data_IF_886966495563
#
_entry.id   IF_886966495563
#
_cell.length_a   1.000
_cell.length_b   1.000
_cell.length_c   1.000
_cell.angle_alpha   90.00
_cell.angle_beta   90.00
_cell.angle_gamma   90.00
#
_symmetry.space_group_name_H-M   'P 1'
#
loop_
_entity.id
_entity.type
_entity.pdbx_description
1 polymer ?
#
# COMPACT_ATOMS: atom_id res chain seq x y z
N UNK A 1 12.27 46.10 29.85
CA UNK A 1 12.56 44.92 29.28
C UNK A 1 11.66 43.94 28.36
N UNK A 2 10.95 44.55 27.25
CA UNK A 2 10.07 42.93 27.00
C UNK A 2 10.23 41.76 25.98
N UNK A 3 9.69 40.77 26.46
CA UNK A 3 10.25 39.51 26.14
C UNK A 3 9.48 39.64 24.41
N UNK A 4 10.76 39.51 23.57
CA UNK A 4 9.94 39.48 22.28
C UNK A 4 8.56 37.85 22.19
N UNK A 5 7.38 38.69 21.75
CA UNK A 5 6.33 37.36 21.28
C UNK A 5 6.95 36.59 20.88
N UNK A 6 7.39 35.01 21.56
CA UNK A 6 7.61 34.08 20.52
C UNK A 6 5.96 34.01 19.79
N UNK A 7 6.17 33.97 18.52
CA UNK A 7 4.69 33.89 17.45
C UNK A 7 5.17 32.12 17.38
N UNK A 8 4.03 31.78 17.92
CA UNK A 8 3.88 29.94 17.79
C UNK A 8 3.27 29.75 16.42
N UNK A 9 4.16 29.89 15.68
CA UNK A 9 3.80 29.02 14.55
C UNK A 9 3.07 27.46 14.69
N UNK A 10 1.43 27.82 14.49
CA UNK A 10 1.08 26.47 14.72
C UNK A 10 1.17 25.61 13.51
N UNK A 11 1.91 24.56 13.37
CA UNK A 11 2.13 23.67 12.32
C UNK A 11 0.88 23.51 11.27
N UNK A 12 0.98 23.36 10.41
CA UNK A 12 -0.18 23.14 9.66
C UNK A 12 -0.62 21.99 9.69
N UNK A 13 -1.96 22.15 10.29
CA UNK A 13 -2.83 21.07 10.33
C UNK A 13 -3.18 20.16 9.25
N UNK A 14 -3.08 19.01 9.10
CA UNK A 14 -3.64 17.66 8.27
C UNK A 14 -5.42 17.74 8.45
N UNK A 15 -5.72 17.68 7.68
CA UNK A 15 -7.68 17.41 7.52
C UNK A 15 -7.98 16.02 6.92
N UNK A 16 -8.43 15.02 6.66
CA UNK A 16 -9.18 14.13 5.87
C UNK A 16 -9.11 14.72 4.12
N UNK A 17 -9.24 15.86 4.04
CA UNK A 17 -9.52 16.67 2.56
C UNK A 17 -8.11 16.44 2.16
N UNK A 18 -6.84 15.95 2.90
CA UNK A 18 -5.89 16.01 1.88
C UNK A 18 -5.18 14.76 1.60
N UNK A 19 -5.94 14.04 2.32
CA UNK A 19 -5.91 12.79 2.00
C UNK A 19 -6.81 12.28 0.59
N UNK A 20 -7.71 12.36 0.55
CA UNK A 20 -8.71 12.55 -0.49
C UNK A 20 -8.66 12.95 -1.33
N UNK A 21 -7.56 14.97 -1.56
CA UNK A 21 -6.91 15.00 -2.72
C UNK A 21 -6.16 14.36 -3.01
N UNK A 22 -4.88 13.63 -2.05
CA UNK A 22 -3.52 12.75 -3.05
C UNK A 22 -4.73 11.33 -2.97
N UNK A 23 -5.50 10.82 -2.76
CA UNK A 23 -6.31 9.87 -3.76
C UNK A 23 -6.96 10.22 -4.87
N UNK A 24 -7.45 11.62 -5.13
CA UNK A 24 -8.08 12.13 -6.26
C UNK A 24 -6.46 12.63 -6.93
N UNK A 25 -5.30 13.33 -6.58
CA UNK A 25 -4.75 13.03 -7.70
C UNK A 25 -4.30 12.51 -7.89
N UNK A 26 -3.76 11.01 -7.05
CA UNK A 26 -3.23 9.53 -7.86
C UNK A 26 -4.43 9.04 -8.60
N UNK A 27 -5.48 8.97 -8.61
CA UNK A 27 -6.60 8.24 -9.26
C UNK A 27 -6.21 9.22 -10.50
N UNK A 28 -6.48 10.72 -11.08
CA UNK A 28 -6.15 11.42 -12.02
C UNK A 28 -4.92 11.04 -12.80
N UNK A 29 -3.83 11.11 -12.21
CA UNK A 29 -2.43 10.33 -12.61
C UNK A 29 -2.65 8.90 -13.06
N UNK A 30 -3.12 8.29 -12.88
CA UNK A 30 -3.65 6.90 -13.30
C UNK A 30 -4.68 7.11 -14.40
N UNK A 31 -5.45 7.83 -14.23
CA UNK A 31 -6.43 7.69 -15.70
C UNK A 31 -5.66 9.08 -16.86
N UNK A 32 -4.70 9.79 -16.81
CA UNK A 32 -4.25 10.52 -17.84
C UNK A 32 -2.96 9.26 -18.02
N UNK A 33 -2.35 8.56 -17.77
CA UNK A 33 -1.55 7.43 -17.93
C UNK A 33 -1.94 6.39 -18.63
N UNK A 34 -3.83 6.48 -18.31
CA UNK A 34 -4.51 5.10 -19.25
C UNK A 34 -4.83 5.73 -20.36
N UNK A 35 -5.19 7.18 -20.43
CA UNK A 35 -5.83 7.73 -21.77
C UNK A 35 -4.21 7.97 -22.63
N UNK A 36 -3.03 7.64 -22.17
CA UNK A 36 -1.86 8.28 -23.20
C UNK A 36 -1.46 6.58 -23.71
N UNK A 37 -2.02 5.63 -23.05
CA UNK A 37 -1.40 4.15 -23.00
C UNK A 37 -2.44 4.15 -24.37
N UNK A 38 -3.86 4.37 -24.07
CA UNK A 38 -4.89 4.10 -25.41
C UNK A 38 -4.81 4.57 -26.32
N UNK A 39 -4.00 5.32 -26.55
CA UNK A 39 -3.60 5.59 -28.38
C UNK A 39 -3.15 4.87 -28.67
N UNK A 40 -1.83 3.97 -27.71
CA UNK A 40 -1.31 2.87 -28.32
C UNK A 40 -2.20 1.42 -29.13
N UNK A 41 -2.99 1.05 -27.84
CA UNK A 41 -3.86 0.12 -27.92
C UNK A 41 -4.25 -0.42 -29.11
N UNK A 42 -4.17 -2.00 -29.38
CA UNK A 42 -4.84 -2.80 -30.76
C UNK A 42 -6.28 -2.58 -29.96
N UNK A 43 -7.05 -2.39 -29.14
CA UNK A 43 -8.34 -2.75 -28.82
C UNK A 43 -9.46 -1.46 -29.41
N UNK A 44 -10.69 -1.48 -29.50
CA UNK A 44 -11.46 -0.96 -29.70
C UNK A 44 -11.40 0.43 -29.04
N UNK A 45 -11.30 1.74 -29.51
CA UNK A 45 -10.90 2.99 -28.39
C UNK A 45 -12.31 3.65 -27.74
N UNK A 46 -13.14 3.21 -27.94
CA UNK A 46 -15.07 3.06 -27.52
C UNK A 46 -14.82 2.35 -26.29
N UNK A 47 -14.09 1.14 -26.37
CA UNK A 47 -14.17 -0.05 -25.10
C UNK A 47 -13.27 0.43 -24.52
N UNK A 48 -11.42 0.84 -24.62
CA UNK A 48 -10.95 1.06 -23.33
C UNK A 48 -11.03 1.97 -22.56
N UNK A 49 -11.65 3.42 -23.43
CA UNK A 49 -12.54 4.40 -22.83
C UNK A 49 -13.34 4.60 -21.84
N UNK A 50 -14.80 3.46 -22.04
CA UNK A 50 -15.47 2.77 -21.61
C UNK A 50 -14.82 2.36 -20.16
N UNK A 51 -13.90 1.29 -20.23
CA UNK A 51 -12.88 0.57 -19.01
C UNK A 51 -12.64 1.92 -18.44
N UNK A 52 -12.37 2.85 -18.85
CA UNK A 52 -11.06 4.06 -18.11
C UNK A 52 -12.07 4.43 -17.28
N UNK A 53 -12.95 5.26 -17.82
CA UNK A 53 -14.08 5.86 -17.10
C UNK A 53 -14.62 5.02 -16.17
N UNK A 54 -15.21 3.42 -16.49
CA UNK A 54 -15.85 3.11 -15.02
C UNK A 54 -14.54 2.34 -13.81
N UNK A 55 -13.26 2.49 -14.11
CA UNK A 55 -12.10 2.84 -13.26
C UNK A 55 -12.38 4.13 -12.38
N UNK A 56 -12.22 5.33 -13.47
CA UNK A 56 -12.25 6.40 -12.73
C UNK A 56 -13.71 6.56 -11.26
N UNK A 57 -14.74 6.26 -11.90
CA UNK A 57 -16.12 6.42 -11.00
C UNK A 57 -15.83 5.39 -9.87
N UNK A 58 -15.29 3.81 -10.06
CA UNK A 58 -15.03 2.78 -9.02
C UNK A 58 -14.19 3.81 -7.77
N UNK A 59 -13.38 4.92 -8.66
CA UNK A 59 -11.79 5.20 -7.77
C UNK A 59 -12.74 6.31 -6.94
N UNK A 60 -13.47 7.22 -7.58
CA UNK A 60 -14.22 8.74 -7.16
C UNK A 60 -15.58 7.93 -6.11
N UNK A 61 -16.45 7.16 -6.34
CA UNK A 61 -17.13 6.47 -5.16
C UNK A 61 -15.66 5.52 -4.38
N UNK A 62 -15.20 5.33 -4.25
CA UNK A 62 -14.25 4.80 -3.63
C UNK A 62 -13.85 5.65 -2.05
N UNK A 63 -13.39 6.88 -3.27
CA UNK A 63 -12.63 8.33 -2.01
C UNK A 63 -14.08 8.97 -1.30
N UNK A 64 -14.93 8.82 -1.93
CA UNK A 64 -16.15 9.69 -1.41
C UNK A 64 -17.17 8.79 -0.41
N UNK A 65 -16.97 7.39 -0.63
CA UNK A 65 -17.62 6.40 -0.09
C UNK A 65 -16.84 5.25 0.65
N UNK A 66 -16.86 5.32 2.29
CA UNK A 66 -15.48 4.09 2.91
C UNK A 66 -15.87 2.61 2.14
N UNK A 67 -15.89 2.18 1.24
CA UNK A 67 -16.25 1.12 0.06
C UNK A 67 -14.83 0.31 0.23
N UNK A 68 -14.53 -0.64 1.17
CA UNK A 68 -13.30 -1.14 1.21
C UNK A 68 -12.90 -1.93 0.50
N UNK A 69 -13.19 -2.49 -0.87
CA UNK A 69 -12.94 -3.30 -1.78
C UNK A 69 -12.65 -2.35 -2.90
N UNK A 70 -12.71 -0.66 -2.65
CA UNK A 70 -12.61 0.01 -3.75
C UNK A 70 -11.27 -0.52 -4.39
N UNK A 71 -9.70 0.07 -3.42
CA UNK A 71 -8.85 -0.21 -3.51
C UNK A 71 -8.25 -1.30 -4.61
N UNK A 72 -9.05 -2.48 -4.53
CA UNK A 72 -8.62 -3.83 -5.07
C UNK A 72 -9.16 -3.77 -6.59
N UNK A 73 -10.16 -3.19 -6.49
CA UNK A 73 -11.30 -3.11 -7.42
C UNK A 73 -10.81 -1.82 -8.90
N UNK A 74 -10.23 -1.20 -8.21
CA UNK A 74 -9.30 0.03 -8.71
C UNK A 74 -8.44 -0.71 -9.39
N UNK A 75 -7.58 -1.46 -9.00
CA UNK A 75 -6.17 -2.33 -9.17
C UNK A 75 -6.49 -3.34 -10.33
N UNK A 76 -7.62 -4.45 -10.06
CA UNK A 76 -8.31 -5.05 -10.83
C UNK A 76 -8.64 -4.61 -12.30
N UNK A 77 -9.38 -3.67 -12.52
CA UNK A 77 -9.84 -2.67 -13.42
C UNK A 77 -8.54 -2.23 -14.30
N UNK A 78 -7.07 -1.94 -13.61
CA UNK A 78 -6.27 -1.15 -14.52
C UNK A 78 -5.37 -2.38 -15.18
N UNK A 79 -5.08 -3.72 -14.00
CA UNK A 79 -4.56 -5.24 -14.32
C UNK A 79 -5.50 -5.61 -15.62
N UNK A 80 -6.47 -5.84 -15.45
CA UNK A 80 -7.30 -6.62 -16.56
C UNK A 80 -6.70 -6.38 -17.77
N UNK A 81 -7.52 -5.03 -18.45
CA UNK A 81 -6.95 -4.32 -20.01
C UNK A 81 -5.58 -4.65 -20.06
N UNK A 82 -4.65 -4.12 -19.78
CA UNK A 82 -3.16 -4.40 -19.53
C UNK A 82 -3.16 -6.12 -20.22
N UNK A 83 -3.25 -6.91 -18.82
CA UNK A 83 -3.07 -7.89 -19.37
C UNK A 83 -3.75 -9.12 -20.39
N UNK A 84 -4.81 -8.20 -20.84
CA UNK A 84 -5.71 -8.93 -21.79
C UNK A 84 -4.96 -8.18 -23.53
N UNK A 85 -4.23 -7.10 -23.01
CA UNK A 85 -3.51 -6.43 -24.52
C UNK A 85 -2.59 -7.39 -24.45
N UNK A 86 -1.72 -7.59 -23.43
CA UNK A 86 -0.29 -8.56 -23.38
C UNK A 86 -0.88 -9.98 -23.59
N UNK A 87 -1.67 -10.56 -23.38
CA UNK A 87 -1.96 -12.27 -24.33
C UNK A 87 -2.79 -12.13 -25.76
N UNK A 88 -3.30 -10.72 -26.38
CA UNK A 88 -3.62 -10.37 -27.68
C UNK A 88 -2.25 -10.32 -28.06
N UNK A 89 -1.59 -9.50 -28.25
CA UNK A 89 -0.01 -9.05 -28.21
C UNK A 89 0.42 -10.20 -28.54
N UNK A 90 0.42 -10.88 -27.41
CA UNK A 90 1.69 -12.08 -27.56
C UNK A 90 1.78 -13.69 -28.44
N UNK A 91 -0.33 -13.36 -28.69
CA UNK A 91 -0.89 -14.42 -29.69
C UNK A 91 -0.67 -13.90 -31.10
N UNK A 92 -0.72 -12.90 -31.81
CA UNK A 92 -0.38 -11.92 -32.78
C UNK A 92 0.98 -12.17 -33.37
N UNK A 93 2.24 -11.97 -32.63
CA UNK A 93 3.48 -11.49 -33.05
C UNK A 93 4.22 -12.35 -32.95
N UNK A 94 3.86 -13.40 -32.22
CA UNK A 94 5.17 -14.31 -31.75
C UNK A 94 6.04 -13.72 -30.49
N UNK A 95 6.90 -15.03 -29.58
CA UNK A 95 7.48 -14.51 -28.31
C UNK A 95 8.99 -13.00 -28.55
N UNK A 96 8.78 -12.11 -29.33
CA UNK A 96 9.54 -11.15 -29.42
C UNK A 96 9.21 -10.44 -28.23
N UNK A 97 9.52 -10.68 -27.50
CA UNK A 97 9.56 -9.78 -25.81
C UNK A 97 11.01 -9.02 -26.06
N UNK A 98 11.57 -8.85 -27.46
CA UNK A 98 12.56 -8.01 -27.12
C UNK A 98 12.28 -6.55 -27.74
N UNK A 99 11.20 -6.03 -27.87
CA UNK A 99 10.78 -4.77 -28.77
C UNK A 99 10.62 -3.57 -27.59
N UNK A 100 10.44 -4.40 -26.19
CA UNK A 100 9.75 -3.36 -24.94
C UNK A 100 11.10 -2.70 -24.47
N UNK A 101 10.67 -1.42 -24.51
CA UNK A 101 11.96 -0.37 -23.97
C UNK A 101 12.04 -0.78 -22.25
N UNK A 102 13.23 -0.90 -22.16
CA UNK A 102 14.05 -1.69 -20.77
C UNK A 102 13.13 -0.89 -19.69
N UNK A 103 13.07 0.37 -19.76
CA UNK A 103 12.45 1.55 -18.54
C UNK A 103 11.71 2.32 -19.25
N UNK A 104 10.09 2.01 -18.91
CA UNK A 104 8.60 2.65 -19.50
C UNK A 104 8.45 3.46 -18.79
N UNK A 105 8.72 4.61 -18.92
CA UNK A 105 7.98 5.85 -17.70
C UNK A 105 6.93 6.09 -17.48
N UNK A 106 6.53 5.56 -18.31
CA UNK A 106 4.30 5.06 -17.63
C UNK A 106 4.33 3.97 -17.02
N UNK A 107 5.08 3.08 -17.40
CA UNK A 107 4.58 2.24 -16.49
C UNK A 107 5.19 2.32 -15.00
N UNK A 108 6.10 2.74 -14.80
CA UNK A 108 6.65 3.57 -13.90
C UNK A 108 5.78 4.50 -13.05
N UNK A 109 5.59 5.17 -13.30
CA UNK A 109 4.31 6.15 -13.08
C UNK A 109 2.90 5.63 -12.47
N UNK A 110 2.41 4.90 -13.64
CA UNK A 110 1.55 4.25 -13.26
C UNK A 110 1.67 3.25 -11.70
N UNK A 111 2.55 2.39 -12.06
CA UNK A 111 3.06 2.02 -10.68
C UNK A 111 3.02 3.00 -9.20
N UNK A 112 3.75 3.85 -8.91
CA UNK A 112 4.08 5.14 -8.44
C UNK A 112 2.80 5.65 -7.32
N UNK A 113 1.26 5.76 -8.95
CA UNK A 113 0.36 6.31 -8.83
C UNK A 113 -0.72 5.27 -8.24
N UNK A 114 -0.30 3.99 -8.61
CA UNK A 114 -0.78 2.78 -7.73
C UNK A 114 -1.14 2.45 -6.29
N UNK A 115 0.20 2.77 -6.05
CA UNK A 115 0.66 2.65 -4.96
C UNK A 115 0.78 4.05 -3.74
N UNK A 116 0.21 5.43 -4.36
CA UNK A 116 0.21 6.43 -3.52
C UNK A 116 -1.40 6.13 -3.60
N UNK A 117 -2.38 5.97 -4.21
CA UNK A 117 -3.50 5.96 -4.39
C UNK A 117 -4.18 4.55 -3.02
N UNK A 118 -3.25 3.86 -3.29
CA UNK A 118 -3.58 2.26 -2.50
C UNK A 118 -2.97 3.16 -0.84
N UNK A 119 -2.04 3.18 -0.58
CA UNK A 119 -1.71 3.59 0.98
C UNK A 119 -2.21 5.09 0.86
N UNK A 120 -2.74 6.42 0.40
CA UNK A 120 -3.41 7.29 0.90
C UNK A 120 -4.86 6.84 0.95
N UNK A 121 -5.69 5.61 0.49
CA UNK A 121 -6.93 5.13 0.30
C UNK A 121 -6.95 4.13 1.82
N UNK A 122 -6.02 3.56 2.15
CA UNK A 122 -6.00 2.45 3.57
C UNK A 122 -6.21 3.69 4.40
N UNK A 123 -5.05 4.95 4.13
CA UNK A 123 -5.04 5.86 5.15
C UNK A 123 -6.26 6.57 5.82
N UNK A 124 -6.80 7.05 4.96
CA UNK A 124 -8.23 7.82 4.93
C UNK A 124 -8.85 6.59 5.88
N UNK A 125 -9.38 5.98 5.29
CA UNK A 125 -10.37 4.77 5.57
C UNK A 125 -10.00 4.28 6.99
N UNK A 126 -8.26 4.27 7.86
CA UNK A 126 -8.28 4.11 8.97
C UNK A 126 -8.78 5.44 9.71
N UNK A 127 -8.83 6.78 9.27
CA UNK A 127 -9.23 7.88 9.41
C UNK A 127 -11.21 7.44 9.61
N UNK A 128 -11.50 6.85 9.03
CA UNK A 128 -13.25 7.17 8.72
C UNK A 128 -13.12 6.32 9.67
N UNK A 129 -13.06 4.97 9.82
CA UNK A 129 -13.05 3.82 11.20
C UNK A 129 -12.73 3.68 12.29
N UNK A 130 -11.83 5.06 12.28
CA UNK A 130 -11.14 4.83 13.72
C UNK A 130 -10.53 4.16 14.62
N UNK A 131 -9.42 3.14 13.59
CA UNK A 131 -9.50 1.78 13.41
C UNK A 131 -8.15 1.52 15.39
N UNK A 132 -8.34 3.00 16.08
CA UNK A 132 -7.90 2.80 17.43
C UNK A 132 -8.19 2.04 18.23
N UNK A 133 -8.30 0.82 18.86
CA UNK A 133 -9.13 0.29 20.06
C UNK A 133 -9.50 1.38 20.95
N UNK A 134 -10.43 1.70 21.40
CA UNK A 134 -11.37 2.55 22.56
C UNK A 134 -9.91 2.32 24.05
N UNK A 135 -8.80 3.60 23.85
CA UNK A 135 -7.84 3.45 25.19
C UNK A 135 -8.53 3.23 26.53
N UNK A 136 -8.19 1.99 26.64
CA UNK A 136 -8.37 1.17 28.47
C UNK A 136 -8.03 2.01 29.04
N UNK A 137 -7.32 2.90 29.34
CA UNK A 137 -7.13 4.57 30.32
C UNK A 137 -8.11 4.88 30.85
N UNK A 138 -9.09 5.42 29.69
CA UNK A 138 -10.24 5.83 30.37
C UNK A 138 -10.75 5.24 31.22
N UNK A 139 -11.27 6.00 32.46
CA UNK A 139 -11.96 5.52 33.50
C UNK A 139 -13.24 4.39 33.21
N UNK A 140 -13.40 3.43 34.05
CA UNK A 140 -14.42 2.62 33.37
C UNK A 140 -16.05 3.01 33.33
N UNK A 141 -16.16 4.08 33.93
CA UNK A 141 -17.59 4.74 33.93
C UNK A 141 -17.55 5.55 33.04
N UNK A 142 -17.03 5.99 31.69
CA UNK A 142 -16.98 6.87 30.95
C UNK A 142 -16.99 5.71 29.38
N UNK A 143 -18.22 4.89 29.71
CA UNK A 143 -18.34 3.65 28.18
C UNK A 143 -18.74 5.07 27.10
N UNK A 144 -17.91 5.78 26.22
CA UNK A 144 -18.48 6.49 25.23
C UNK A 144 -18.00 6.12 23.77
N UNK A 145 -18.46 6.50 23.35
CA UNK A 145 -18.65 5.39 21.63
C UNK A 145 -16.78 5.57 21.59
N UNK A 146 -15.98 4.97 20.20
CA UNK A 146 -14.76 4.73 20.78
C UNK A 146 -14.37 6.18 19.91
N UNK A 147 -13.82 7.05 20.45
CA UNK A 147 -12.98 8.37 20.37
C UNK A 147 -12.17 8.22 18.57
N UNK A 148 -13.05 9.12 17.85
CA UNK A 148 -12.06 9.05 16.92
C UNK A 148 -10.37 9.50 16.70
N UNK A 149 -10.16 9.13 16.09
CA UNK A 149 -8.67 9.49 16.16
C UNK A 149 -8.40 11.32 15.56
N UNK A 150 -7.59 11.60 16.68
CA UNK A 150 -8.04 13.21 16.83
C UNK A 150 -7.51 13.87 14.90
N UNK A 151 -7.62 14.29 14.41
CA UNK A 151 -6.89 15.45 13.57
C UNK A 151 -6.14 16.17 13.80
N UNK A 152 -5.98 16.27 14.88
CA UNK A 152 -4.56 17.26 15.49
C UNK A 152 -3.32 16.54 15.80
N UNK A 153 -3.86 14.59 15.42
CA UNK A 153 -2.67 13.52 15.65
C UNK A 153 -1.72 13.06 14.44
N UNK A 154 -2.24 13.91 13.31
CA UNK A 154 -1.98 13.74 12.20
C UNK A 154 -0.46 14.79 11.79
N UNK A 155 0.79 14.41 11.95
CA UNK A 155 1.89 15.13 11.70
C UNK A 155 2.31 15.05 10.04
N UNK A 156 2.66 15.77 8.90
CA UNK A 156 3.45 15.84 8.00
C UNK A 156 4.46 14.88 7.88
N UNK A 157 4.93 14.55 8.83
CA UNK A 157 6.06 13.72 9.45
C UNK A 157 5.62 12.14 8.42
N UNK A 158 4.37 11.63 8.77
CA UNK A 158 3.65 10.21 8.11
C UNK A 158 3.64 10.39 6.74
N UNK A 159 3.27 11.58 6.30
CA UNK A 159 3.81 11.61 4.44
C UNK A 159 4.45 11.85 4.26
N UNK A 160 6.12 12.17 5.08
CA UNK A 160 7.24 12.51 4.55
C UNK A 160 7.83 10.99 4.15
N UNK A 161 7.69 10.12 4.69
CA UNK A 161 8.44 8.08 4.16
C UNK A 161 7.58 7.82 3.01
N UNK A 162 6.30 8.55 2.46
CA UNK A 162 5.39 7.82 1.53
C UNK A 162 6.12 8.80 0.25
N UNK A 163 7.08 9.94 0.40
CA UNK A 163 7.44 10.42 -0.81
C UNK A 163 9.06 9.80 -1.75
N UNK A 164 9.51 8.81 -0.15
CA UNK A 164 10.81 8.26 -0.78
C UNK A 164 10.36 6.98 -0.92
N UNK A 165 9.72 6.34 0.07
CA UNK A 165 9.64 4.75 -0.53
C UNK A 165 8.52 4.45 -1.25
N UNK A 166 7.60 5.59 -1.92
CA UNK A 166 6.53 5.02 -3.28
C UNK A 166 7.31 5.28 -4.23
N UNK A 167 8.80 5.78 -4.81
CA UNK A 167 9.33 5.80 -5.60
C UNK A 167 10.44 4.74 -5.59
N UNK A 168 11.14 4.39 -4.74
CA UNK A 168 11.75 3.33 -4.30
C UNK A 168 11.56 1.86 -4.32
N UNK A 169 9.93 1.77 -3.99
CA UNK A 169 9.45 0.50 -4.34
C UNK A 169 8.87 0.47 -5.60
N UNK A 170 8.43 1.52 -6.38
CA UNK A 170 8.28 1.44 -8.42
C UNK A 170 9.56 1.20 -8.58
N UNK A 171 10.34 1.26 -8.51
CA UNK A 171 11.94 1.30 -8.81
C UNK A 171 12.30 -0.23 -8.76
N UNK A 172 11.95 -0.61 -7.34
CA UNK A 172 12.50 -2.25 -7.23
C UNK A 172 11.46 -3.00 -7.80
N UNK A 173 10.54 -2.67 -8.13
CA UNK A 173 9.28 -3.52 -9.14
C UNK A 173 9.54 -3.72 -10.48
N UNK A 174 10.23 -2.54 -11.18
CA UNK A 174 10.61 -2.38 -12.10
C UNK A 174 11.85 -2.82 -12.44
N UNK A 175 12.62 -2.64 -11.46
CA UNK A 175 13.74 -3.71 -11.79
C UNK A 175 13.30 -4.99 -11.55
N UNK A 176 12.80 -5.80 -10.58
CA UNK A 176 12.36 -7.04 -10.55
C UNK A 176 11.95 -7.72 -12.14
N UNK A 177 10.89 -6.89 -12.27
CA UNK A 177 9.96 -7.14 -13.71
C UNK A 177 11.12 -7.19 -14.70
N UNK A 178 12.59 -6.28 -15.08
CA UNK A 178 13.77 -6.21 -15.86
C UNK A 178 14.21 -7.91 -15.76
N UNK A 179 14.78 -7.93 -14.13
CA UNK A 179 15.30 -9.17 -13.88
C UNK A 179 14.65 -10.36 -14.43
N UNK A 180 13.25 -10.28 -14.88
CA UNK A 180 12.29 -11.07 -15.29
C UNK A 180 12.50 -11.18 -16.81
N UNK A 181 12.23 -10.01 -17.81
CA UNK A 181 12.48 -9.91 -18.72
C UNK A 181 13.86 -9.98 -18.99
N UNK A 182 14.92 -10.15 -18.44
CA UNK A 182 16.48 -10.40 -19.00
C UNK A 182 16.62 -11.73 -19.18
N UNK A 183 16.78 -11.80 -21.01
CA UNK A 183 16.98 -13.29 -21.30
C UNK A 183 18.54 -13.79 -20.78
N UNK A 184 18.48 -15.24 -19.68
CA UNK A 184 19.32 -15.40 -19.12
C UNK A 184 20.23 -16.41 -20.34
N UNK A 185 20.26 -15.82 -21.61
CA UNK A 185 21.34 -16.19 -22.90
C UNK A 185 22.68 -15.96 -22.32
N UNK A 186 22.88 -15.72 -21.38
CA UNK A 186 24.76 -15.31 -21.30
C UNK A 186 25.65 -17.18 -20.77
N UNK A 187 24.47 -17.91 -20.91
CA UNK A 187 25.09 -19.16 -20.86
C UNK A 187 24.37 -19.86 -22.35
N UNK A 188 25.12 -20.57 -22.57
CA UNK A 188 24.39 -21.65 -24.33
C UNK A 188 23.37 -22.79 -23.58
N UNK A 189 22.90 -22.65 -22.79
CA UNK A 189 21.81 -23.30 -22.29
C UNK A 189 21.02 -23.71 -22.70
N UNK A 190 21.21 -25.66 -23.05
CA UNK A 190 20.01 -26.08 -23.94
C UNK A 190 18.67 -26.05 -23.97
N UNK A 191 17.81 -25.83 -25.15
CA UNK A 191 16.33 -25.39 -25.40
C UNK A 191 15.46 -25.92 -23.82
N UNK A 192 15.75 -26.74 -23.47
CA UNK A 192 14.70 -27.37 -21.89
C UNK A 192 15.65 -26.24 -21.14
N UNK A 193 16.34 -25.62 -21.06
CA UNK A 193 16.26 -24.18 -19.85
C UNK A 193 15.40 -23.40 -19.71
N UNK A 194 14.91 -22.93 -21.32
CA UNK A 194 13.75 -22.26 -21.43
C UNK A 194 12.38 -22.41 -20.39
N UNK A 195 11.92 -23.84 -20.21
CA UNK A 195 11.22 -24.19 -18.98
C UNK A 195 11.65 -23.74 -18.02
N UNK A 196 12.80 -23.61 -17.70
CA UNK A 196 13.18 -22.83 -16.70
C UNK A 196 12.82 -21.63 -16.26
N UNK A 197 12.66 -20.16 -17.29
CA UNK A 197 12.14 -19.72 -17.01
C UNK A 197 10.54 -19.22 -16.53
N UNK A 198 9.81 -20.43 -17.58
CA UNK A 198 8.54 -20.74 -17.10
C UNK A 198 8.36 -21.32 -15.72
N UNK A 199 9.33 -22.03 -15.54
CA UNK A 199 9.29 -22.71 -14.16
C UNK A 199 9.35 -21.49 -13.08
N UNK A 200 10.32 -20.63 -12.99
CA UNK A 200 10.69 -19.11 -12.13
C UNK A 200 9.60 -18.33 -12.24
N UNK A 201 9.09 -18.06 -13.13
CA UNK A 201 7.68 -17.26 -13.26
C UNK A 201 6.38 -17.91 -12.71
N UNK A 202 6.05 -19.65 -13.02
CA UNK A 202 5.18 -20.01 -12.38
C UNK A 202 5.66 -20.31 -10.61
N UNK A 203 6.89 -20.34 -10.14
CA UNK A 203 6.99 -20.11 -8.91
C UNK A 203 7.37 -18.81 -8.41
N UNK A 204 7.39 -17.86 -9.12
CA UNK A 204 6.84 -16.77 -8.13
C UNK A 204 5.30 -16.27 -8.77
N UNK A 205 4.67 -16.53 -9.27
CA UNK A 205 3.45 -16.64 -8.90
C UNK A 205 2.77 -17.37 -7.91
N UNK A 206 2.99 -18.93 -7.96
CA UNK A 206 2.99 -19.49 -6.70
C UNK A 206 3.09 -18.96 -5.28
N UNK A 207 4.40 -18.50 -5.51
CA UNK A 207 4.70 -17.40 -3.93
C UNK A 207 4.03 -16.52 -4.20
N UNK A 208 4.00 -15.65 -4.79
CA UNK A 208 2.58 -14.43 -4.47
C UNK A 208 1.49 -14.84 -4.36
N UNK A 209 1.14 -15.73 -5.44
CA UNK A 209 -0.26 -16.30 -4.76
C UNK A 209 -0.54 -16.87 -3.33
N UNK A 210 0.11 -17.41 -3.17
CA UNK A 210 0.72 -18.16 -1.30
C UNK A 210 0.63 -17.24 -0.19
N UNK A 211 1.97 -16.10 -0.79
CA UNK A 211 1.25 -14.93 0.28
C UNK A 211 0.37 -14.33 0.33
N UNK A 212 0.05 -13.89 -1.12
CA UNK A 212 -1.64 -12.94 -1.06
C UNK A 212 -2.92 -13.66 -0.39
N UNK A 213 -2.80 -15.77 -0.80
CA UNK A 213 -3.88 -16.53 -0.06
C UNK A 213 -3.66 -16.29 1.76
N UNK A 214 -2.58 -16.83 1.88
CA UNK A 214 -2.44 -16.59 3.51
C UNK A 214 -2.20 -15.26 4.41
N UNK A 215 -2.22 -14.12 3.84
CA UNK A 215 -2.46 -13.09 4.06
C UNK A 215 -3.88 -13.00 3.90
N UNK A 216 -5.35 -13.23 2.99
CA UNK A 216 -6.14 -13.16 3.13
C UNK A 216 -6.68 -14.28 4.18
N UNK A 217 -6.37 -15.08 4.05
CA UNK A 217 -6.64 -16.60 4.84
C UNK A 217 -6.76 -15.90 6.53
N UNK A 218 -5.11 -15.50 7.00
CA UNK A 218 -4.88 -14.63 8.65
C UNK A 218 -6.35 -14.06 8.68
N UNK A 219 -6.37 -12.44 7.44
CA UNK A 219 -7.49 -11.52 7.31
C UNK A 219 -8.88 -12.18 7.42
N UNK A 220 -9.18 -13.19 6.89
CA UNK A 220 -10.49 -13.85 7.19
C UNK A 220 -10.45 -14.51 8.64
N UNK A 221 -9.71 -15.10 9.10
CA UNK A 221 -9.71 -15.57 10.33
C UNK A 221 -9.84 -14.98 11.43
N UNK A 222 -9.30 -13.83 11.52
CA UNK A 222 -9.42 -12.52 11.92
C UNK A 222 -10.80 -11.98 11.90
N UNK A 223 -11.31 -12.10 10.73
CA UNK A 223 -12.77 -11.41 10.94
C UNK A 223 -13.97 -12.61 11.63
N UNK A 224 -13.22 -14.25 11.75
CA UNK A 224 -14.05 -15.00 12.54
C UNK A 224 -13.78 -15.27 13.59
N UNK A 225 -12.59 -14.28 14.29
CA UNK A 225 -12.64 -14.61 15.93
C UNK A 225 -13.70 -13.82 16.72
N UNK A 226 -13.83 -15.23 17.11
CA UNK A 226 -14.93 -14.66 18.50
C UNK A 226 -14.15 -13.38 19.43
N UNK A 227 -15.12 -12.39 20.05
CA UNK A 227 -14.33 -11.27 20.87
C UNK A 227 -13.51 -11.69 22.27
N UNK A 228 -13.65 -12.78 22.71
CA UNK A 228 -12.68 -13.12 24.02
C UNK A 228 -11.53 -13.71 23.16
N UNK A 229 -11.48 -14.49 22.06
CA UNK A 229 -10.21 -14.79 20.84
C UNK A 229 -9.56 -12.96 20.83
N UNK A 230 -10.28 -12.51 20.30
CA UNK A 230 -9.90 -11.25 19.82
C UNK A 230 -8.84 -10.70 20.32
N UNK A 231 -9.63 -10.27 21.95
CA UNK A 231 -8.57 -9.89 22.90
C UNK A 231 -8.32 -10.48 23.48
N UNK A 232 -7.32 -11.69 23.32
CA UNK A 232 -6.28 -12.26 24.32
C UNK A 232 -5.50 -12.66 23.19
N UNK A 233 -5.50 -12.33 21.42
CA UNK A 233 -5.11 -12.01 20.50
C UNK A 233 -4.42 -10.66 20.65
N UNK A 234 -4.76 -9.63 20.70
CA UNK A 234 -4.52 -8.12 21.16
C UNK A 234 -3.82 -8.46 22.54
N UNK A 235 -3.64 -9.00 23.09
CA UNK A 235 -3.14 -9.12 24.41
C UNK A 235 -1.73 -9.35 24.07
N UNK A 236 -1.71 -10.68 23.45
CA UNK A 236 -0.61 -11.36 23.48
C UNK A 236 0.29 -10.30 22.35
N UNK A 237 -0.26 -9.85 20.99
CA UNK A 237 0.63 -8.84 20.29
C UNK A 237 0.67 -7.22 20.84
N UNK A 238 -0.06 -7.04 21.98
CA UNK A 238 0.45 -6.19 22.56
C UNK A 238 1.77 -6.54 23.51
N UNK A 239 1.76 -8.00 24.33
CA UNK A 239 2.85 -8.22 25.22
C UNK A 239 4.45 -8.45 24.30
N UNK A 240 4.06 -9.32 23.43
CA UNK A 240 4.97 -8.93 22.14
C UNK A 240 5.87 -7.74 21.79
N UNK A 241 4.85 -6.94 21.57
CA UNK A 241 5.51 -5.38 21.17
C UNK A 241 6.32 -5.05 21.80
N UNK A 242 5.54 -5.03 23.50
CA UNK A 242 5.74 -4.04 24.55
C UNK A 242 7.20 -5.02 25.32
N UNK A 243 6.78 -5.78 25.64
CA UNK A 243 7.91 -6.30 26.12
C UNK A 243 9.79 -6.16 26.28
N UNK A 244 9.82 -5.63 25.22
CA UNK A 244 11.31 -5.31 24.90
C UNK A 244 11.42 -3.56 25.64
N UNK A 245 10.30 -3.12 25.06
CA UNK A 245 10.40 -1.54 25.96
C UNK A 245 10.64 -1.58 27.61
N UNK A 246 9.47 -3.07 27.93
CA UNK A 246 9.06 -3.01 29.61
C UNK A 246 10.29 -3.68 30.18
N UNK A 247 11.35 -4.65 29.72
CA UNK A 247 12.75 -4.43 29.89
C UNK A 247 13.62 -3.63 30.00
N UNK A 248 13.65 -2.90 29.20
CA UNK A 248 14.30 -1.38 29.35
C UNK A 248 13.60 -0.72 30.23
N UNK A 249 13.04 -0.85 30.62
CA UNK A 249 12.53 0.42 31.68
C UNK A 249 12.46 -0.12 33.61
N UNK A 250 12.44 -1.75 33.35
CA UNK A 250 13.07 -2.34 34.21
C UNK A 250 14.02 -2.44 35.16
N UNK A 251 15.01 -2.32 33.82
CA UNK A 251 16.30 -2.10 33.62
C UNK A 251 16.85 -1.09 33.87
N UNK A 252 16.35 0.00 33.34
CA UNK A 252 16.50 1.70 33.91
C UNK A 252 15.98 1.90 35.56
N UNK A 253 14.99 1.33 35.98
CA UNK A 253 13.80 1.47 36.96
C UNK A 253 15.50 0.65 37.89
N UNK A 254 15.55 -0.45 37.54
CA UNK A 254 16.31 -1.38 38.69
C UNK A 254 17.96 -0.44 39.29
N UNK A 255 18.63 0.03 38.02
CA UNK A 255 19.89 0.92 38.28
C UNK A 255 19.84 2.18 38.65
N UNK A 256 18.56 2.85 38.52
CA UNK A 256 17.75 4.22 39.44
C UNK A 256 18.14 3.68 40.94
N UNK A 257 17.43 2.60 41.67
CA UNK A 257 17.47 2.43 42.70
C UNK A 257 18.75 1.64 43.40
N UNK A 258 19.38 1.20 42.69
CA UNK A 258 20.93 0.96 43.07
C UNK A 258 22.10 2.27 43.02
N UNK A 259 21.70 3.17 42.70
CA UNK A 259 21.87 4.47 42.30
C UNK A 259 21.58 5.40 43.69
N UNK A 260 20.44 5.69 43.88
CA UNK A 260 19.81 5.51 45.33
C UNK A 260 20.22 5.24 46.80
N UNK A 261 20.59 4.09 46.86
CA UNK A 261 21.26 2.95 48.18
C UNK A 261 22.45 3.14 47.73
N UNK A 262 23.21 3.83 47.15
CA UNK A 262 25.21 4.04 47.39
C UNK A 262 24.71 5.71 47.76
N UNK A 263 23.74 6.64 47.89
CA UNK A 263 24.02 8.05 48.29
C UNK A 263 23.36 8.36 49.94
#
# INVERSE_FOLDING_TARGET
>A
MSEPAKSTLTPPKITVRHYQALCGLALAAILLLLFQQSSRSILNPAVTTFIHVMILLIGVVGILYPVRLSPMLVLFGIAAPMALEQFYSNRALGPDLRAGRILDLADMLMCMAGLVFFVGYYRLHGLWFGVLPADRRQPSGMSGPPKRRSEDSLSLAELAPLVITVPAFALLAEFACMVLKLRWTVVDLPPQWQQGQQLLLAAWTILLGLTVGAQSFRYWRRVQMDRTTALLMLQDVLWNETRGEQRRLQRWLAWRRLREKKS
#
